data_IF_943181510320
#
_entry.id   IF_943181510320
#
_cell.length_a   1.000
_cell.length_b   1.000
_cell.length_c   1.000
_cell.angle_alpha   90.00
_cell.angle_beta   90.00
_cell.angle_gamma   90.00
#
_symmetry.space_group_name_H-M   'P 1'
#
loop_
_entity.id
_entity.type
_entity.pdbx_description
1 polymer ?
#
# COMPACT_ATOMS: atom_id res chain seq x y z
N UNK A 1 -5.00 30.10 -27.02
CA UNK A 1 -5.03 31.04 -25.61
C UNK A 1 -6.12 31.11 -25.24
N UNK A 2 -7.36 31.58 -25.39
CA UNK A 2 -8.44 31.62 -25.16
C UNK A 2 -8.80 30.25 -24.50
N UNK A 3 -9.13 28.99 -25.55
CA UNK A 3 -9.88 27.95 -25.50
C UNK A 3 -8.86 27.34 -24.26
N UNK A 4 -7.55 27.43 -24.15
CA UNK A 4 -6.57 26.84 -23.61
C UNK A 4 -6.76 27.29 -21.72
N UNK A 5 -7.54 28.78 -21.86
CA UNK A 5 -7.63 29.25 -20.11
C UNK A 5 -8.73 28.55 -19.80
N UNK A 6 -9.82 28.49 -21.18
CA UNK A 6 -11.51 28.20 -20.54
C UNK A 6 -10.92 26.54 -19.92
N UNK A 7 -10.04 25.74 -20.75
CA UNK A 7 -10.15 24.43 -20.54
C UNK A 7 -9.44 23.97 -19.07
N UNK A 8 -8.14 25.00 -18.85
CA UNK A 8 -7.74 25.37 -17.36
C UNK A 8 -8.89 25.59 -16.41
N UNK A 9 -9.60 26.33 -16.57
CA UNK A 9 -10.66 26.67 -15.85
C UNK A 9 -11.40 25.63 -15.57
N UNK A 10 -12.03 24.92 -16.61
CA UNK A 10 -13.14 23.64 -16.64
C UNK A 10 -12.40 22.83 -15.59
N UNK A 11 -11.03 22.38 -15.85
CA UNK A 11 -10.32 21.31 -15.15
C UNK A 11 -10.30 21.71 -13.92
N UNK A 12 -9.75 22.81 -13.59
CA UNK A 12 -9.58 23.16 -12.14
C UNK A 12 -11.09 23.12 -11.73
N UNK A 13 -12.11 23.85 -11.66
CA UNK A 13 -13.62 23.04 -11.36
C UNK A 13 -14.04 22.22 -11.50
N UNK A 14 -13.29 20.84 -12.28
CA UNK A 14 -13.80 19.37 -11.91
C UNK A 14 -12.26 19.06 -11.16
N UNK A 15 -11.37 19.40 -10.74
CA UNK A 15 -10.67 19.29 -9.95
C UNK A 15 -11.36 19.37 -8.47
N UNK A 16 -11.90 20.70 -8.32
CA UNK A 16 -12.79 21.10 -6.87
C UNK A 16 -13.81 20.78 -6.89
N UNK A 17 -14.62 20.02 -7.98
CA UNK A 17 -16.30 19.12 -7.67
C UNK A 17 -15.34 17.81 -7.34
N UNK A 18 -14.79 17.13 -7.73
CA UNK A 18 -13.95 15.43 -7.04
C UNK A 18 -13.56 16.23 -5.85
N UNK A 19 -12.63 16.96 -5.36
CA UNK A 19 -12.22 17.36 -4.08
C UNK A 19 -13.15 17.25 -3.48
N UNK A 20 -14.52 17.95 -3.56
CA UNK A 20 -15.45 18.15 -2.89
C UNK A 20 -16.23 17.01 -2.37
N UNK A 21 -16.43 16.20 -3.33
CA UNK A 21 -17.18 15.04 -3.56
C UNK A 21 -16.42 13.66 -2.38
N UNK A 22 -14.71 13.68 -3.10
CA UNK A 22 -14.08 13.00 -2.00
C UNK A 22 -14.12 12.84 -0.75
N UNK A 23 -14.12 14.03 -0.36
CA UNK A 23 -14.08 14.91 1.14
C UNK A 23 -15.19 15.04 1.59
N UNK A 24 -16.89 15.04 0.65
CA UNK A 24 -17.95 14.57 1.39
C UNK A 24 -18.32 12.71 1.44
N UNK A 25 -17.59 11.70 0.88
CA UNK A 25 -17.69 10.62 0.71
C UNK A 25 -16.81 10.21 2.30
N UNK A 26 -15.51 10.65 2.19
CA UNK A 26 -14.92 10.26 3.69
C UNK A 26 -15.74 11.13 5.04
N UNK A 27 -16.49 12.30 4.74
CA UNK A 27 -17.35 12.47 5.64
C UNK A 27 -18.56 11.84 5.97
N UNK A 28 -19.06 11.29 4.57
CA UNK A 28 -20.25 10.00 4.63
C UNK A 28 -20.15 8.77 5.63
N UNK A 29 -18.52 8.26 5.43
CA UNK A 29 -18.20 6.90 5.92
C UNK A 29 -17.93 7.04 7.30
N UNK A 30 -17.61 8.31 8.03
CA UNK A 30 -17.73 8.69 8.60
C UNK A 30 -16.46 8.72 9.42
N UNK A 31 -16.33 9.96 10.58
CA UNK A 31 -15.09 10.35 11.31
C UNK A 31 -15.70 9.35 12.48
N UNK A 32 -15.19 8.26 13.02
CA UNK A 32 -15.47 8.08 14.37
C UNK A 32 -14.93 8.50 15.44
N UNK A 33 -16.16 8.70 16.38
CA UNK A 33 -15.54 8.92 17.46
C UNK A 33 -14.50 8.47 17.93
N UNK A 34 -13.69 8.87 18.23
CA UNK A 34 -12.32 8.62 18.87
C UNK A 34 -12.78 7.42 19.96
N UNK A 35 -12.25 6.25 19.49
CA UNK A 35 -12.84 5.15 20.41
C UNK A 35 -11.92 5.38 21.89
N UNK A 36 -12.80 6.05 23.12
CA UNK A 36 -12.37 6.18 24.13
C UNK A 36 -12.15 4.80 24.87
N UNK A 37 -12.96 4.03 24.00
CA UNK A 37 -12.53 2.55 24.95
C UNK A 37 -11.12 1.99 24.57
N UNK A 38 -10.24 2.44 24.01
CA UNK A 38 -9.39 1.82 24.04
C UNK A 38 -8.27 2.64 25.43
N UNK A 39 -8.72 4.17 25.54
CA UNK A 39 -8.30 4.20 26.66
C UNK A 39 -9.00 4.56 28.12
N UNK A 40 -10.09 4.07 28.19
CA UNK A 40 -11.27 4.02 29.47
C UNK A 40 -10.78 2.88 30.37
N UNK A 41 -10.14 1.83 29.74
CA UNK A 41 -9.85 0.74 30.77
C UNK A 41 -8.49 0.22 30.78
N UNK A 42 -7.14 0.81 30.38
CA UNK A 42 -6.04 0.37 30.25
C UNK A 42 -5.07 1.45 31.43
N UNK A 43 -4.38 0.55 31.96
CA UNK A 43 -3.40 1.83 32.76
C UNK A 43 -2.21 2.01 31.69
N UNK A 44 -2.52 3.13 31.41
CA UNK A 44 -1.56 3.62 30.56
C UNK A 44 0.15 3.78 31.07
N UNK A 45 0.94 3.87 30.33
CA UNK A 45 2.43 4.11 31.37
C UNK A 45 2.47 5.58 31.39
N UNK A 46 3.20 5.99 32.36
CA UNK A 46 2.95 7.55 33.08
C UNK A 46 3.45 8.24 32.27
N UNK A 47 4.82 8.16 31.39
CA UNK A 47 5.30 9.09 30.52
C UNK A 47 4.57 9.15 28.85
N UNK A 48 3.59 8.03 28.69
CA UNK A 48 2.09 7.58 27.40
C UNK A 48 1.46 9.10 27.79
N UNK A 49 1.04 8.70 29.47
CA UNK A 49 -0.10 9.34 30.15
C UNK A 49 0.32 11.02 29.98
N UNK A 50 1.45 11.30 30.61
CA UNK A 50 1.37 13.07 30.37
C UNK A 50 1.62 13.44 28.82
N UNK A 51 2.23 12.27 28.18
CA UNK A 51 2.34 12.93 26.38
C UNK A 51 1.09 13.46 25.80
N UNK A 52 0.07 12.72 26.30
CA UNK A 52 -1.52 12.61 25.78
C UNK A 52 -1.80 13.95 26.91
N UNK A 53 -1.81 13.51 27.34
CA UNK A 53 -2.57 15.19 28.46
C UNK A 53 -2.12 16.26 27.76
N UNK A 54 -0.25 16.48 27.35
CA UNK A 54 0.22 17.49 27.07
C UNK A 54 0.03 17.47 25.30
N UNK A 55 -0.84 16.53 24.49
CA UNK A 55 -0.62 17.09 23.46
C UNK A 55 -2.44 17.54 23.57
N UNK A 56 -3.55 17.30 24.59
CA UNK A 56 -4.60 17.38 24.58
C UNK A 56 -4.67 18.87 24.75
N UNK A 57 -3.86 19.18 25.67
CA UNK A 57 -3.82 20.85 26.36
C UNK A 57 -3.56 21.45 24.42
N UNK A 58 -2.71 21.01 24.16
CA UNK A 58 -2.14 21.87 22.82
C UNK A 58 -2.80 22.11 21.74
N UNK A 59 -3.62 20.76 21.65
CA UNK A 59 -4.65 20.71 20.22
C UNK A 59 -5.95 21.60 20.98
N UNK A 60 -6.36 21.53 22.46
CA UNK A 60 -7.28 22.44 22.65
C UNK A 60 -6.84 23.73 22.42
N UNK A 61 -5.69 24.37 23.11
CA UNK A 61 -5.10 25.65 22.65
C UNK A 61 -5.34 25.86 21.04
N UNK A 62 -4.36 24.95 20.25
CA UNK A 62 -5.11 25.31 18.98
C UNK A 62 -6.84 25.91 18.01
N UNK A 63 -7.16 24.82 18.94
CA UNK A 63 -8.43 25.15 18.91
C UNK A 63 -9.14 26.53 19.05
N UNK A 64 -8.80 26.84 20.59
CA UNK A 64 -8.99 28.14 20.94
C UNK A 64 -8.59 29.28 19.82
N UNK A 65 -7.52 29.02 18.91
CA UNK A 65 -6.80 29.66 18.11
C UNK A 65 -7.76 30.46 17.07
N UNK A 66 -8.80 30.14 16.73
CA UNK A 66 -10.38 30.29 16.05
C UNK A 66 -11.24 31.05 16.57
N UNK A 67 -10.69 31.68 18.33
CA UNK A 67 -11.86 32.41 18.74
C UNK A 67 -10.29 33.59 19.41
N UNK A 68 -9.26 33.42 19.69
CA UNK A 68 -8.16 34.20 19.83
C UNK A 68 -7.42 35.51 18.92
N UNK A 69 -7.38 34.81 17.96
CA UNK A 69 -6.58 35.55 16.78
C UNK A 69 -5.07 35.28 16.74
N UNK A 70 -4.40 36.09 16.10
CA UNK A 70 -2.87 35.28 15.87
C UNK A 70 -1.93 34.49 16.81
N UNK A 71 -1.19 33.72 16.05
CA UNK A 71 -0.55 32.70 17.36
C UNK A 71 0.71 33.23 18.02
N UNK A 72 1.02 32.59 18.92
CA UNK A 72 2.28 32.63 19.11
C UNK A 72 3.34 31.43 18.15
N UNK A 73 4.16 31.87 17.77
CA UNK A 73 4.94 31.10 16.88
C UNK A 73 5.29 30.24 17.88
N UNK A 74 5.69 29.36 17.50
CA UNK A 74 6.02 27.99 18.30
C UNK A 74 7.71 27.86 18.10
N UNK A 75 8.78 27.71 18.87
CA UNK A 75 9.98 27.53 18.69
C UNK A 75 10.19 26.48 18.04
N UNK A 76 11.62 26.08 16.87
CA UNK A 76 11.80 24.88 16.70
C UNK A 76 11.78 23.93 17.47
N UNK A 77 12.67 23.94 18.99
CA UNK A 77 12.64 23.30 20.31
C UNK A 77 10.98 22.57 20.44
N UNK A 78 10.14 23.58 20.52
CA UNK A 78 8.61 23.04 20.87
C UNK A 78 8.08 22.03 20.11
N UNK A 79 8.19 22.36 18.98
CA UNK A 79 7.98 21.72 17.80
C UNK A 79 8.60 20.55 18.00
N UNK A 80 9.65 20.29 18.02
CA UNK A 80 10.12 18.58 18.49
C UNK A 80 10.23 17.87 19.83
N UNK A 81 9.51 18.94 20.39
CA UNK A 81 9.02 18.25 21.63
C UNK A 81 7.44 17.67 21.69
N UNK A 82 6.84 18.31 20.69
CA UNK A 82 5.13 18.02 20.13
C UNK A 82 5.41 16.68 19.39
N UNK A 83 6.22 17.05 18.69
CA UNK A 83 6.66 15.57 17.68
C UNK A 83 7.38 14.30 18.31
N UNK A 84 7.78 14.63 19.50
CA UNK A 84 8.82 13.30 20.24
C UNK A 84 7.15 13.32 20.67
N UNK A 85 6.48 13.84 21.58
CA UNK A 85 4.89 13.05 22.02
C UNK A 85 4.06 12.65 21.41
N UNK A 86 3.48 13.27 20.32
CA UNK A 86 2.86 12.71 19.20
C UNK A 86 3.49 10.96 18.68
N UNK A 87 4.53 10.79 18.53
CA UNK A 87 5.31 9.86 18.19
C UNK A 87 5.08 8.64 19.41
N UNK A 88 5.63 9.13 20.88
CA UNK A 88 5.27 8.33 21.51
C UNK A 88 3.72 8.04 21.65
N UNK A 89 3.12 8.16 21.39
CA UNK A 89 1.49 8.22 22.51
C UNK A 89 0.94 7.41 20.60
N UNK A 90 1.38 7.24 19.66
CA UNK A 90 1.23 6.76 18.23
C UNK A 90 1.77 5.36 18.19
N UNK A 91 3.19 5.35 19.08
CA UNK A 91 3.82 3.96 18.91
C UNK A 91 3.17 3.43 20.06
N UNK A 92 2.62 3.81 20.69
CA UNK A 92 1.70 3.19 21.73
C UNK A 92 0.91 1.81 21.49
N UNK A 93 -0.54 3.25 20.89
CA UNK A 93 -1.76 3.17 20.18
C UNK A 93 -1.51 2.12 19.01
N UNK A 94 -0.21 1.96 18.41
CA UNK A 94 -0.05 1.20 16.80
C UNK A 94 0.41 -0.20 17.72
N UNK A 95 1.31 -0.44 18.43
CA UNK A 95 1.92 -1.72 19.20
C UNK A 95 0.67 -2.38 19.43
N UNK A 96 -0.71 -2.14 20.39
CA UNK A 96 -1.31 -2.49 21.15
C UNK A 96 -2.56 -2.67 19.80
N UNK A 97 -2.64 -2.53 19.00
CA UNK A 97 -3.54 -2.30 17.92
C UNK A 97 -3.82 -3.56 17.08
N UNK A 98 -4.77 -4.23 17.31
CA UNK A 98 -5.05 -5.59 17.08
C UNK A 98 -5.39 -5.18 15.28
N UNK A 99 -4.38 -6.33 14.19
CA UNK A 99 -4.78 -6.49 12.75
C UNK A 99 -5.55 -6.94 12.63
N UNK A 100 -6.38 -6.85 11.62
CA UNK A 100 -7.60 -7.70 11.29
C UNK A 100 -8.07 -7.82 9.91
N UNK A 101 -9.12 -8.39 9.50
CA UNK A 101 -9.25 -8.22 7.87
C UNK A 101 -9.27 -7.07 7.08
N UNK A 102 -9.66 -5.98 7.80
CA UNK A 102 -10.11 -4.54 7.56
C UNK A 102 -8.61 -3.77 7.23
N UNK A 103 -7.98 -4.05 8.15
CA UNK A 103 -6.31 -3.32 8.50
C UNK A 103 -5.45 -3.84 6.95
N UNK A 104 -5.83 -5.25 6.70
CA UNK A 104 -5.12 -6.29 5.68
C UNK A 104 -5.46 -5.46 4.29
N UNK A 105 -7.06 -5.56 4.23
CA UNK A 105 -7.11 -4.97 2.77
C UNK A 105 -6.65 -3.74 2.41
N UNK A 106 -6.71 -2.76 3.33
CA UNK A 106 -6.24 -1.38 3.24
C UNK A 106 -4.77 -1.69 3.13
N UNK A 107 -3.86 -2.01 3.69
CA UNK A 107 -2.66 -2.09 3.51
C UNK A 107 -2.49 -2.85 2.33
N UNK A 108 -3.08 -3.89 1.50
CA UNK A 108 -3.31 -4.45 0.53
C UNK A 108 -3.28 -3.39 -0.63
N UNK A 109 -4.46 -2.89 -0.68
CA UNK A 109 -4.46 -1.61 -1.55
C UNK A 109 -3.44 -0.42 -1.26
N UNK A 110 -3.32 0.25 -0.51
CA UNK A 110 -2.63 1.26 -0.61
C UNK A 110 -0.98 0.78 -0.50
N UNK A 111 -0.87 -0.36 -0.20
CA UNK A 111 0.58 -1.02 -0.91
C UNK A 111 0.75 -1.42 -2.42
N UNK A 112 -0.16 -1.70 -2.89
CA UNK A 112 -0.81 -2.12 -4.04
C UNK A 112 -0.36 -1.07 -5.18
N UNK A 113 -1.00 -0.06 -4.66
CA UNK A 113 -1.02 1.18 -5.77
C UNK A 113 0.53 2.52 -5.67
N UNK A 114 0.98 2.77 -3.81
CA UNK A 114 1.89 3.15 -3.72
C UNK A 114 3.27 2.76 -4.18
N UNK A 115 3.37 1.34 -4.30
CA UNK A 115 4.04 0.23 -4.51
C UNK A 115 4.22 0.81 -5.82
N UNK A 116 3.79 0.74 -6.70
CA UNK A 116 3.71 1.03 -8.41
C UNK A 116 4.00 2.57 -8.78
N UNK A 117 3.35 3.62 -8.08
CA UNK A 117 3.98 5.17 -7.81
C UNK A 117 5.14 5.44 -7.51
N UNK A 118 6.22 4.84 -6.83
CA UNK A 118 6.94 4.31 -6.31
C UNK A 118 7.64 3.92 -7.27
N UNK A 119 7.81 3.19 -8.03
CA UNK A 119 8.49 2.27 -8.74
C UNK A 119 8.05 3.16 -10.32
N UNK A 120 7.15 3.56 -10.63
CA UNK A 120 7.37 4.87 -11.79
C UNK A 120 7.83 6.23 -11.63
N UNK A 121 7.96 6.40 -10.40
CA UNK A 121 8.64 8.07 -10.17
C UNK A 121 9.98 7.29 -10.22
N UNK A 122 10.77 6.09 -9.34
CA UNK A 122 12.14 5.73 -9.42
C UNK A 122 12.29 5.59 -10.93
N UNK A 123 11.70 4.74 -11.79
CA UNK A 123 11.78 4.90 -13.41
C UNK A 123 11.79 5.87 -13.86
N UNK A 124 11.23 7.15 -13.74
CA UNK A 124 10.91 7.83 -14.84
C UNK A 124 12.57 8.82 -14.50
N UNK A 125 12.68 8.93 -12.91
CA UNK A 125 14.45 9.70 -12.54
C UNK A 125 15.33 9.23 -13.12
N UNK A 126 15.26 7.55 -13.51
CA UNK A 126 16.38 6.59 -14.07
C UNK A 126 16.72 6.62 -14.78
N UNK A 127 15.60 6.54 -15.78
CA UNK A 127 15.49 5.80 -17.43
C UNK A 127 14.70 6.80 -18.24
N UNK A 128 13.72 7.79 -17.50
CA UNK A 128 13.05 8.36 -18.38
C UNK A 128 11.79 7.87 -19.04
N UNK A 129 11.77 6.54 -18.30
CA UNK A 129 10.53 5.68 -19.18
C UNK A 129 9.44 5.65 -18.18
N UNK A 130 8.00 5.87 -18.73
CA UNK A 130 6.89 5.75 -17.79
C UNK A 130 5.97 4.02 -17.87
N UNK A 131 6.76 3.13 -18.10
CA UNK A 131 5.81 2.03 -17.95
C UNK A 131 5.35 1.62 -17.00
N UNK A 132 3.82 1.10 -17.25
CA UNK A 132 3.06 0.89 -16.62
C UNK A 132 2.96 -0.59 -15.88
N UNK A 133 3.65 -0.99 -14.54
CA UNK A 133 4.26 -2.24 -14.19
C UNK A 133 3.33 -3.04 -13.30
N UNK A 134 2.03 -3.02 -14.19
CA UNK A 134 0.78 -2.82 -13.39
C UNK A 134 1.18 -4.79 -12.97
N UNK A 135 0.37 -5.10 -12.04
CA UNK A 135 -0.11 -6.50 -11.85
C UNK A 135 -1.23 -7.46 -11.96
N UNK A 136 -2.55 -6.41 -11.99
CA UNK A 136 -3.72 -6.97 -12.30
C UNK A 136 -4.13 -6.04 -13.96
N UNK A 137 -5.23 -6.46 -14.21
CA UNK A 137 -6.32 -6.43 -15.12
C UNK A 137 -7.49 -5.31 -15.21
N UNK A 138 -7.52 -4.89 -13.80
CA UNK A 138 -8.45 -4.18 -13.76
C UNK A 138 -8.06 -2.47 -12.61
N UNK A 139 -7.12 -1.92 -13.36
CA UNK A 139 -6.98 -0.99 -12.25
C UNK A 139 -5.25 -0.33 -11.49
N UNK A 140 -5.00 0.22 -11.17
CA UNK A 140 -3.28 0.59 -11.27
C UNK A 140 -3.25 -0.26 -9.54
N UNK A 141 -2.77 -2.25 -9.10
CA UNK A 141 -2.79 -2.95 -8.27
C UNK A 141 -1.82 -3.78 -8.81
N UNK A 142 -0.65 -3.40 -7.59
CA UNK A 142 0.65 -4.58 -8.06
C UNK A 142 0.14 -5.71 -6.97
N UNK A 143 -0.16 -6.74 -7.02
CA UNK A 143 0.12 -7.63 -6.00
C UNK A 143 0.69 -7.69 -5.04
N UNK A 144 2.25 -8.14 -5.75
CA UNK A 144 3.45 -8.01 -5.26
C UNK A 144 3.71 -6.89 -3.77
N UNK A 145 3.31 -5.67 -4.32
CA UNK A 145 3.79 -4.64 -3.55
C UNK A 145 2.45 -4.69 -2.41
N UNK A 146 1.20 -5.09 -2.93
CA UNK A 146 0.42 -4.83 -1.67
C UNK A 146 0.29 -6.20 -0.77
N UNK A 147 1.05 -7.37 -1.35
CA UNK A 147 1.41 -8.10 -0.08
C UNK A 147 2.79 -7.84 0.36
N UNK A 148 3.88 -7.31 -0.09
CA UNK A 148 4.61 -6.82 0.41
C UNK A 148 4.60 -6.25 1.39
N UNK A 149 3.52 -4.83 1.52
CA UNK A 149 3.28 -4.19 2.05
C UNK A 149 2.74 -4.94 3.80
N UNK A 150 1.55 -5.48 3.45
CA UNK A 150 0.90 -6.19 4.43
C UNK A 150 1.77 -6.91 5.30
N UNK A 151 2.82 -7.96 4.25
CA UNK A 151 3.59 -8.94 5.40
C UNK A 151 4.74 -8.20 6.19
N UNK A 152 5.43 -6.97 5.65
CA UNK A 152 6.60 -6.21 6.60
C UNK A 152 5.64 -5.45 7.27
N UNK A 153 4.06 -5.25 6.99
CA UNK A 153 3.47 -4.11 8.19
C UNK A 153 2.75 -5.49 9.33
N UNK A 154 2.81 -6.62 9.28
CA UNK A 154 2.27 -7.81 10.12
C UNK A 154 3.74 -8.19 10.69
N UNK A 155 4.29 -8.33 10.43
CA UNK A 155 6.50 -8.97 10.52
C UNK A 155 6.73 -7.86 12.15
N UNK A 156 6.90 -6.56 11.20
CA UNK A 156 7.38 -5.42 11.61
C UNK A 156 6.38 -5.25 13.27
N UNK A 157 5.07 -5.24 13.43
CA UNK A 157 4.25 -5.28 14.41
C UNK A 157 4.63 -6.58 15.68
N UNK A 158 5.07 -7.69 15.18
CA UNK A 158 5.19 -8.78 15.52
C UNK A 158 6.09 -8.91 16.30
N UNK A 159 7.75 -8.11 15.62
CA UNK A 159 8.64 -7.78 16.16
C UNK A 159 8.94 -6.65 17.59
N UNK A 160 8.23 -5.43 16.68
CA UNK A 160 8.03 -4.15 17.80
C UNK A 160 7.03 -4.66 19.43
N UNK A 161 6.32 -5.56 19.05
CA UNK A 161 5.56 -6.15 20.41
C UNK A 161 6.59 -7.38 21.13
N UNK A 162 7.74 -7.46 20.44
CA UNK A 162 8.83 -8.62 21.00
C UNK A 162 10.37 -7.93 21.43
N UNK A 163 10.02 -6.37 21.29
CA UNK A 163 11.00 -5.61 21.25
C UNK A 163 12.44 -6.07 21.10
N UNK A 164 12.62 -6.52 19.39
CA UNK A 164 12.82 -7.00 19.19
C UNK A 164 14.21 -6.17 18.29
N UNK A 165 15.89 -6.49 18.95
CA UNK A 165 16.67 -5.44 17.85
C UNK A 165 16.78 -5.20 16.95
N UNK A 166 17.52 -4.43 16.14
CA UNK A 166 17.61 -3.72 14.68
C UNK A 166 17.93 -4.97 14.16
N UNK A 167 18.83 -5.68 14.60
CA UNK A 167 19.48 -7.00 13.41
C UNK A 167 18.15 -7.98 13.29
N UNK A 168 17.99 -8.60 14.58
CA UNK A 168 16.37 -9.20 14.37
C UNK A 168 15.02 -8.91 13.17
N UNK A 169 14.68 -7.88 13.26
CA UNK A 169 14.40 -6.98 12.36
C UNK A 169 14.59 -6.92 10.69
N UNK A 170 15.90 -6.47 10.96
CA UNK A 170 16.70 -6.59 10.01
C UNK A 170 16.51 -8.27 8.87
N UNK A 171 17.04 -9.24 9.62
CA UNK A 171 16.88 -10.14 9.61
C UNK A 171 15.43 -11.29 8.78
N UNK A 172 14.50 -10.92 9.55
CA UNK A 172 13.20 -10.95 9.49
C UNK A 172 12.98 -10.63 7.72
N UNK A 173 13.11 -9.20 7.76
CA UNK A 173 12.79 -8.77 6.46
C UNK A 173 13.05 -8.97 5.66
N UNK A 174 15.04 -9.22 5.82
CA UNK A 174 15.32 -10.06 4.41
C UNK A 174 14.52 -11.59 4.01
N UNK A 175 14.12 -12.30 5.26
CA UNK A 175 13.66 -13.34 4.75
C UNK A 175 12.29 -13.34 4.30
N UNK A 176 11.44 -12.48 4.91
CA UNK A 176 10.24 -12.26 4.75
C UNK A 176 10.14 -11.67 3.03
N UNK A 177 10.92 -10.32 2.81
CA UNK A 177 10.87 -9.95 1.19
C UNK A 177 11.83 -11.22 0.10
N UNK A 178 12.53 -11.96 0.48
CA UNK A 178 13.51 -12.68 -0.43
C UNK A 178 12.75 -14.02 -0.92
N UNK A 179 11.48 -14.58 0.56
CA UNK A 179 10.24 -15.27 0.19
C UNK A 179 9.66 -15.14 -0.27
N UNK A 180 8.71 -13.80 -0.67
CA UNK A 180 7.72 -12.98 -1.42
C UNK A 180 8.05 -13.11 -3.07
N UNK A 181 9.54 -12.62 -3.33
CA UNK A 181 10.23 -12.24 -4.30
C UNK A 181 10.31 -14.08 -4.74
N UNK A 182 10.67 -14.99 -3.93
CA UNK A 182 10.47 -16.63 -4.95
C UNK A 182 9.14 -16.63 -5.24
N UNK A 183 7.98 -16.79 -4.21
CA UNK A 183 6.75 -17.16 -4.15
C UNK A 183 5.78 -16.37 -5.70
N UNK A 184 6.72 -15.34 -5.63
CA UNK A 184 6.06 -14.15 -6.37
C UNK A 184 6.72 -14.69 -8.09
N UNK A 185 7.66 -14.06 -8.29
CA UNK A 185 8.50 -14.74 -9.28
C UNK A 185 8.30 -16.36 -9.49
N UNK A 186 8.36 -17.53 -8.90
CA UNK A 186 7.77 -18.63 -9.09
C UNK A 186 6.44 -18.57 -9.77
N UNK A 187 5.29 -17.84 -8.57
CA UNK A 187 3.83 -18.28 -9.17
C UNK A 187 3.62 -17.63 -10.73
N UNK A 188 4.31 -16.70 -10.87
CA UNK A 188 4.22 -15.92 -12.45
C UNK A 188 4.67 -17.17 -13.30
N UNK A 189 5.78 -17.12 -13.11
CA UNK A 189 6.31 -18.14 -14.06
C UNK A 189 5.94 -19.33 -14.46
N UNK A 190 5.56 -20.28 -13.36
CA UNK A 190 4.60 -21.36 -13.64
C UNK A 190 3.30 -21.21 -13.25
N UNK A 191 2.21 -20.29 -12.90
CA UNK A 191 0.92 -19.73 -13.31
C UNK A 191 0.66 -18.94 -14.36
N UNK A 192 1.73 -18.19 -15.00
CA UNK A 192 0.74 -16.91 -15.96
C UNK A 192 1.94 -17.37 -17.56
N UNK A 193 3.25 -18.04 -16.84
CA UNK A 193 3.66 -18.41 -18.12
C UNK A 193 4.72 -16.79 -18.59
N UNK A 194 5.00 -16.10 -17.66
CA UNK A 194 5.38 -14.75 -17.51
C UNK A 194 6.82 -14.99 -16.52
N UNK A 195 7.31 -13.41 -16.93
CA UNK A 195 8.32 -13.42 -15.84
C UNK A 195 8.79 -11.85 -16.13
N UNK A 196 8.71 -11.55 -15.10
CA UNK A 196 8.75 -9.73 -14.62
C UNK A 196 10.19 -9.01 -14.47
N UNK A 197 11.03 -10.45 -13.66
CA UNK A 197 12.50 -10.46 -13.06
C UNK A 197 12.98 -11.49 -12.99
N UNK A 198 14.28 -11.08 -13.76
CA UNK A 198 15.34 -12.78 -13.91
C UNK A 198 16.97 -11.72 -12.96
N UNK A 199 16.99 -12.21 -12.10
CA UNK A 199 18.33 -11.86 -11.40
C UNK A 199 19.64 -12.90 -11.80
N UNK A 200 19.29 -14.12 -12.66
CA UNK A 200 20.66 -14.86 -13.20
C UNK A 200 21.65 -13.88 -13.46
N UNK A 201 22.14 -13.26 -14.14
CA UNK A 201 23.29 -12.23 -14.13
C UNK A 201 23.80 -11.41 -13.07
N UNK A 202 22.83 -11.22 -11.58
CA UNK A 202 23.34 -10.46 -10.68
C UNK A 202 24.22 -10.85 -9.67
N UNK A 203 25.11 -10.34 -9.21
CA UNK A 203 26.31 -11.13 -8.44
C UNK A 203 25.63 -11.45 -6.94
N UNK A 204 25.74 -12.94 -7.08
CA UNK A 204 25.16 -13.12 -5.53
C UNK A 204 23.61 -13.38 -5.97
N UNK A 205 23.39 -14.12 -7.07
CA UNK A 205 21.69 -14.98 -7.59
C UNK A 205 22.12 -16.17 -6.72
N UNK A 206 20.77 -16.45 -5.51
CA UNK A 206 20.34 -17.35 -5.34
C UNK A 206 19.41 -18.47 -6.08
N UNK A 207 18.78 -17.17 -6.53
CA UNK A 207 17.57 -18.17 -7.54
C UNK A 207 17.40 -17.17 -8.60
N UNK A 208 16.61 -17.90 -9.68
CA UNK A 208 16.03 -17.20 -11.12
C UNK A 208 15.50 -15.37 -10.33
N UNK A 209 14.85 -15.63 -9.47
CA UNK A 209 14.40 -14.17 -8.47
C UNK A 209 14.70 -13.66 -7.13
N UNK A 210 15.77 -14.18 -6.85
CA UNK A 210 16.15 -13.71 -5.82
C UNK A 210 17.72 -13.54 -5.55
N UNK A 211 18.50 -12.12 -5.07
CA UNK A 211 19.63 -12.41 -5.34
C UNK A 211 19.94 -11.60 -3.80
N UNK A 212 21.64 -11.62 -3.45
CA UNK A 212 21.72 -11.09 -2.05
C UNK A 212 21.80 -9.60 -1.46
N UNK A 213 21.80 -9.02 -3.04
CA UNK A 213 21.81 -7.28 -2.72
C UNK A 213 20.31 -6.87 -2.45
N UNK A 214 19.56 -7.65 -3.41
CA UNK A 214 18.24 -7.63 -3.03
C UNK A 214 17.31 -7.82 -1.58
N UNK A 215 18.19 -9.13 -0.94
CA UNK A 215 17.52 -9.51 0.18
C UNK A 215 18.48 -8.25 1.48
N UNK A 216 19.65 -7.43 1.27
CA UNK A 216 20.10 -6.52 1.65
C UNK A 216 18.95 -5.36 1.86
N UNK A 217 18.36 -5.08 0.82
CA UNK A 217 17.58 -3.82 0.59
C UNK A 217 16.38 -4.50 1.21
N UNK A 218 15.71 -5.62 1.39
CA UNK A 218 14.66 -6.01 1.85
C UNK A 218 15.06 -5.71 3.63
N UNK A 219 15.84 -6.21 3.79
CA UNK A 219 16.49 -5.97 5.20
C UNK A 219 16.32 -4.44 6.00
N UNK A 220 17.19 -3.79 4.80
CA UNK A 220 17.22 -1.74 5.52
C UNK A 220 15.71 -1.42 5.33
N UNK A 221 14.91 -1.98 3.90
CA UNK A 221 13.55 -1.72 4.33
C UNK A 221 12.63 -2.11 5.42
N UNK A 222 13.06 -3.44 6.10
CA UNK A 222 12.32 -3.65 6.81
C UNK A 222 12.36 -2.70 8.28
N UNK A 223 13.72 -2.34 8.32
CA UNK A 223 14.15 -1.75 9.65
C UNK A 223 13.52 0.41 9.30
N UNK A 224 13.41 0.70 8.10
CA UNK A 224 12.22 1.60 7.66
C UNK A 224 10.72 2.06 7.98
N UNK A 225 10.46 0.71 8.15
CA UNK A 225 9.36 0.11 8.09
C UNK A 225 8.70 -0.45 9.44
N UNK A 226 9.17 -0.90 9.98
CA UNK A 226 9.03 -1.42 10.94
C UNK A 226 9.00 0.02 12.44
N UNK A 227 9.97 1.16 12.36
CA UNK A 227 9.92 2.51 13.25
C UNK A 227 9.85 3.74 12.66
N UNK A 228 8.86 3.62 11.20
CA UNK A 228 8.87 4.73 10.64
C UNK A 228 7.31 4.52 9.56
N UNK A 229 7.02 3.63 8.88
CA UNK A 229 6.02 3.13 7.72
C UNK A 229 4.56 2.27 9.26
N UNK A 230 5.43 1.34 9.47
CA UNK A 230 4.37 0.52 10.07
C UNK A 230 3.33 1.60 11.40
N UNK A 231 4.31 2.39 12.44
CA UNK A 231 3.81 3.56 12.98
C UNK A 231 2.94 4.04 12.27
N UNK A 232 3.14 4.93 11.16
CA UNK A 232 2.43 6.01 10.49
C UNK A 232 1.26 5.58 9.53
N UNK A 233 1.47 4.25 8.85
CA UNK A 233 0.29 3.42 8.16
C UNK A 233 -0.96 2.71 8.94
N UNK A 234 -0.71 2.20 10.31
CA UNK A 234 -1.64 1.89 11.00
C UNK A 234 -2.57 3.04 11.42
N UNK A 235 -1.89 4.05 11.87
CA UNK A 235 -2.29 5.51 12.59
C UNK A 235 -3.23 5.84 12.02
N UNK A 236 -3.21 6.02 11.00
CA UNK A 236 -3.57 6.37 9.72
C UNK A 236 -4.76 5.37 9.23
N UNK A 237 -4.67 4.06 9.29
CA UNK A 237 -5.81 3.14 8.87
C UNK A 237 -6.86 3.16 10.24
N UNK A 238 -6.50 3.13 11.45
CA UNK A 238 -6.86 2.76 12.58
C UNK A 238 -7.91 1.98 12.47
N UNK A 239 -8.83 2.20 13.64
CA UNK A 239 -10.21 0.61 13.41
C UNK A 239 -10.87 1.47 12.85
N UNK A 240 -11.68 0.52 12.40
CA UNK A 240 -13.25 1.00 11.68
C UNK A 240 -14.37 1.34 12.59
N UNK A 241 -14.68 2.39 12.72
CA UNK A 241 -15.89 3.28 13.09
C UNK A 241 -16.98 2.75 12.82
N UNK A 242 -17.37 2.89 12.06
CA UNK A 242 -18.90 2.84 11.30
C UNK A 242 -18.76 1.46 10.54
N UNK A 243 -20.35 1.10 10.33
CA UNK A 243 -20.62 -0.40 9.68
C UNK A 243 -19.97 0.13 8.07
N UNK A 244 -19.83 1.57 7.57
CA UNK A 244 -20.10 2.06 6.13
C UNK A 244 -18.44 1.17 6.02
N UNK A 245 -17.78 2.25 6.83
CA UNK A 245 -16.16 1.62 6.74
C UNK A 245 -16.35 0.17 6.51
N UNK A 246 -16.83 -0.75 7.05
CA UNK A 246 -16.70 -2.11 6.90
C UNK A 246 -16.83 -2.60 5.38
N UNK A 247 -18.39 -2.30 4.94
CA UNK A 247 -18.65 -2.10 4.00
C UNK A 247 -18.29 -2.31 2.70
N UNK A 248 -17.64 -0.82 2.62
CA UNK A 248 -16.90 0.05 1.91
C UNK A 248 -15.58 -0.99 1.23
N UNK A 249 -15.15 -1.50 2.76
CA UNK A 249 -13.64 -2.25 2.33
C UNK A 249 -14.00 -3.27 2.10
N UNK A 250 -15.36 -4.27 2.53
CA UNK A 250 -15.70 -5.21 1.94
C UNK A 250 -15.48 -5.27 0.30
N UNK A 251 -16.83 -4.46 0.18
CA UNK A 251 -16.68 -4.11 -1.37
C UNK A 251 -15.27 -4.30 -1.76
N UNK A 252 -14.40 -3.44 -1.34
CA UNK A 252 -12.83 -3.53 -2.30
C UNK A 252 -12.18 -4.50 -2.41
N UNK A 253 -12.32 -5.19 -1.55
CA UNK A 253 -11.97 -6.62 -0.83
C UNK A 253 -12.42 -7.98 -2.09
N UNK A 254 -13.90 -7.80 -2.41
CA UNK A 254 -14.83 -8.68 -3.23
C UNK A 254 -13.83 -7.72 -4.53
N UNK A 255 -13.72 -6.84 -5.56
CA UNK A 255 -13.44 -6.23 -6.60
C UNK A 255 -11.93 -6.61 -6.60
N UNK A 256 -10.98 -6.69 -5.49
CA UNK A 256 -9.73 -6.82 -5.51
C UNK A 256 -9.89 -8.71 -5.97
N UNK A 257 -10.21 -9.17 -5.32
CA UNK A 257 -10.51 -11.05 -5.09
C UNK A 257 -10.92 -10.97 -6.71
N UNK A 258 -12.31 -10.64 -7.56
CA UNK A 258 -12.53 -10.60 -8.39
C UNK A 258 -11.39 -10.34 -9.94
N UNK A 259 -10.74 -9.24 -9.42
CA UNK A 259 -9.16 -8.32 -10.08
C UNK A 259 -8.13 -9.58 -10.33
N UNK A 260 -7.95 -10.56 -9.46
CA UNK A 260 -7.18 -11.35 -8.88
C UNK A 260 -7.35 -12.53 -10.10
N UNK A 261 -8.79 -13.21 -9.67
CA UNK A 261 -9.11 -13.76 -10.36
C UNK A 261 -9.40 -13.82 -12.28
N UNK A 262 -9.95 -12.73 -12.07
CA UNK A 262 -10.10 -12.39 -14.07
C UNK A 262 -8.18 -11.45 -14.34
N UNK A 263 -7.17 -11.45 -13.83
CA UNK A 263 -6.11 -11.48 -14.29
C UNK A 263 -5.70 -12.98 -14.53
N UNK A 264 -5.49 -13.46 -13.71
CA UNK A 264 -5.34 -15.70 -13.76
C UNK A 264 -6.05 -16.04 -15.09
N UNK A 265 -7.56 -16.20 -14.98
CA UNK A 265 -7.83 -16.22 -16.17
C UNK A 265 -8.00 -15.63 -17.71
N UNK A 266 -7.35 -14.15 -17.17
CA UNK A 266 -6.70 -13.79 -18.62
C UNK A 266 -5.52 -14.53 -19.55
N UNK A 267 -4.70 -14.47 -18.34
CA UNK A 267 -3.11 -14.99 -18.32
C UNK A 267 -3.90 -16.61 -18.97
N UNK A 268 -4.10 -17.79 -18.56
CA UNK A 268 -4.68 -18.64 -18.77
C UNK A 268 -5.06 -19.17 -20.17
N UNK A 269 -6.04 -18.30 -20.68
CA UNK A 269 -6.94 -18.25 -21.84
C UNK A 269 -5.53 -17.70 -23.02
N UNK A 270 -4.37 -16.16 -22.38
CA UNK A 270 -3.71 -16.12 -23.33
C UNK A 270 -2.72 -17.59 -23.84
N UNK A 271 -2.40 -18.11 -22.95
CA UNK A 271 -0.80 -19.13 -22.94
C UNK A 271 -1.80 -20.45 -23.87
N UNK A 272 -2.89 -20.43 -23.59
CA UNK A 272 -4.16 -21.41 -24.58
C UNK A 272 -4.10 -20.83 -25.99
N UNK A 273 -4.41 -19.48 -25.93
CA UNK A 273 -4.28 -19.04 -27.63
C UNK A 273 -2.69 -19.38 -28.04
N UNK A 274 -1.76 -18.83 -27.30
CA UNK A 274 -0.54 -19.31 -27.79
C UNK A 274 -0.22 -20.74 -28.45
N UNK A 275 -0.76 -21.57 -27.96
CA UNK A 275 -0.87 -23.24 -28.17
C UNK A 275 -1.88 -23.84 -29.20
N UNK A 276 -2.89 -22.73 -30.10
CA UNK A 276 -3.68 -22.90 -30.74
C UNK A 276 -4.89 -23.75 -30.20
N UNK A 277 -5.06 -23.51 -28.55
CA UNK A 277 -6.39 -24.11 -27.84
C UNK A 277 -8.12 -23.37 -28.19
N UNK A 278 -8.75 -23.76 -28.93
CA UNK A 278 -9.97 -22.72 -28.87
C UNK A 278 -10.92 -22.60 -27.27
N UNK A 279 -11.37 -21.53 -27.24
CA UNK A 279 -12.07 -21.25 -26.17
C UNK A 279 -13.09 -22.35 -26.20
N UNK A 280 -13.29 -22.76 -24.45
CA UNK A 280 -14.09 -24.46 -23.91
C UNK A 280 -15.77 -23.59 -23.84
N UNK A 281 -15.93 -22.75 -23.14
CA UNK A 281 -16.88 -22.18 -23.01
C UNK A 281 -17.42 -20.81 -22.90
N UNK A 282 -18.95 -20.03 -22.97
CA UNK A 282 -19.00 -18.67 -22.91
C UNK A 282 -17.83 -18.20 -22.34
N UNK A 283 -17.42 -18.45 -21.15
CA UNK A 283 -16.71 -17.28 -20.51
C UNK A 283 -15.56 -17.14 -21.13
N UNK A 284 -14.28 -18.10 -21.44
CA UNK A 284 -13.32 -18.22 -22.15
C UNK A 284 -13.42 -17.35 -23.70
N UNK A 285 -15.07 -17.45 -24.14
CA UNK A 285 -15.01 -16.25 -25.96
C UNK A 285 -15.08 -15.32 -25.08
N UNK A 286 -15.65 -15.30 -24.28
CA UNK A 286 -16.20 -13.47 -23.30
C UNK A 286 -14.56 -12.97 -23.27
N UNK A 287 -13.28 -13.80 -22.47
CA UNK A 287 -12.06 -13.70 -22.30
C UNK A 287 -11.41 -13.11 -23.62
N UNK A 288 -11.76 -14.10 -24.09
CA UNK A 288 -10.63 -14.10 -26.00
C UNK A 288 -11.11 -12.45 -26.93
N UNK A 289 -12.41 -12.33 -26.07
CA UNK A 289 -13.51 -11.10 -27.32
C UNK A 289 -12.60 -9.61 -26.32
N UNK A 290 -12.54 -9.72 -24.98
CA UNK A 290 -11.93 -8.41 -24.44
C UNK A 290 -11.14 -8.32 -24.05
N UNK A 291 -9.73 -9.06 -24.03
CA UNK A 291 -8.87 -9.37 -23.52
C UNK A 291 -7.68 -10.17 -24.41
N UNK A 292 -7.90 -9.31 -25.49
CA UNK A 292 -6.69 -9.99 -26.01
C UNK A 292 -4.83 -10.21 -25.83
N UNK A 293 -4.53 -10.82 -27.03
CA UNK A 293 -3.10 -10.61 -26.33
C UNK A 293 -2.46 -9.42 -26.72
N UNK A 294 -3.11 -8.25 -27.63
CA UNK A 294 -2.60 -7.26 -27.63
C UNK A 294 -3.00 -6.65 -26.73
N UNK A 295 -4.17 -6.41 -25.78
CA UNK A 295 -4.64 -5.93 -24.48
C UNK A 295 -3.39 -6.43 -23.86
N UNK A 296 -3.14 -7.73 -23.39
CA UNK A 296 -2.22 -8.19 -22.10
C UNK A 296 -0.80 -7.43 -22.74
N UNK A 297 -0.66 -7.67 -23.43
CA UNK A 297 0.92 -6.63 -24.05
C UNK A 297 0.98 -5.75 -23.62
N UNK A 298 -0.19 -4.99 -23.78
CA UNK A 298 0.19 -3.47 -23.43
C UNK A 298 -0.53 -2.81 -21.77
N UNK A 299 -0.93 -4.00 -21.35
CA UNK A 299 -1.18 -3.99 -19.85
C UNK A 299 -0.03 -4.37 -18.97
N UNK A 300 0.67 -5.34 -19.69
CA UNK A 300 1.71 -5.99 -18.54
C UNK A 300 3.27 -5.46 -19.59
N UNK A 301 3.19 -4.50 -19.81
CA UNK A 301 4.45 -4.17 -20.39
C UNK A 301 5.75 -4.37 -20.18
N UNK A 302 5.77 -4.77 -18.82
CA UNK A 302 7.35 -5.18 -18.47
C UNK A 302 7.41 -6.74 -18.21
N UNK A 303 6.52 -7.55 -18.70
CA UNK A 303 6.63 -8.91 -18.54
C UNK A 303 6.99 -9.55 -19.92
N UNK A 304 8.10 -10.59 -19.59
CA UNK A 304 8.38 -11.42 -20.95
C UNK A 304 7.56 -12.24 -20.58
N UNK A 305 6.33 -12.76 -21.45
CA UNK A 305 5.27 -13.82 -21.66
C UNK A 305 5.75 -14.35 -22.77
N UNK A 306 6.36 -15.39 -22.25
CA UNK A 306 6.80 -16.91 -23.35
C UNK A 306 6.14 -17.12 -24.26
N UNK A 307 5.46 -16.79 -25.51
CA UNK A 307 5.08 -18.23 -26.13
C UNK A 307 6.14 -18.53 -27.40
N UNK A 308 6.37 -19.24 -27.48
CA UNK A 308 6.90 -20.45 -28.22
C UNK A 308 7.34 -20.31 -29.07
N UNK A 309 7.48 -18.69 -30.44
CA UNK A 309 8.13 -18.48 -31.70
C UNK A 309 8.59 -20.37 -32.09
#
# INVERSE_FOLDING_TARGET
MFWSLVSLLLLAAALRVIYSLIRAFFAWLGRGKPIERAAVNRDLPEDVRKAAAGLDYYYRLKGYREEIGKPTRLTRAQLKVIARAERLVRNDRVNHMMIGWYQLVILFLVGSVAGLALEEVWMFITTGLTEGRYGLVWGPFSPLYGVGCALLTIISLKLRRRNATWWQTFLAAMIVGGLLEQITGWGMETLMGAVSWDYSAVPGAITKWVAVPFLLFWGILGLIWADVVTPWLLDLIGEPTTRRQVVFVLILAVYLGLDVFMTTACFARRAARDHGIPPANGFEVWIDTHYSNEFMSNRFENMVIEGED
#
